data_IF_207775500261
#
_entry.id   IF_207775500261
#
_cell.length_a   1.000
_cell.length_b   1.000
_cell.length_c   1.000
_cell.angle_alpha   90.00
_cell.angle_beta   90.00
_cell.angle_gamma   90.00
#
_symmetry.space_group_name_H-M   'P 1'
#
loop_
_entity.id
_entity.type
_entity.pdbx_description
1 polymer ?
#
# COMPACT_ATOMS: atom_id res chain seq x y z
N UNK A 1 13.05 -4.94 -8.91
CA UNK A 1 12.37 -3.93 -7.83
C UNK A 1 10.55 -4.18 -8.86
N UNK A 2 9.90 -4.31 -8.52
CA UNK A 2 8.47 -3.80 -9.06
C UNK A 2 7.67 -2.88 -8.52
N UNK A 3 6.88 -2.28 -9.89
CA UNK A 3 6.28 -1.13 -9.60
C UNK A 3 4.91 -1.39 -8.83
N UNK A 4 4.19 -0.96 -8.08
CA UNK A 4 3.07 -0.31 -7.32
C UNK A 4 2.16 0.29 -8.39
N UNK A 5 1.38 0.68 -9.06
CA UNK A 5 0.74 1.70 -8.86
C UNK A 5 -0.11 1.87 -7.67
N UNK A 6 -1.02 3.41 -7.71
CA UNK A 6 -1.66 4.07 -7.20
C UNK A 6 -3.10 3.33 -6.82
N UNK A 7 -3.49 2.67 -5.50
CA UNK A 7 -4.22 2.39 -5.14
C UNK A 7 -5.69 2.51 -4.46
N UNK A 8 -6.63 2.62 -4.52
CA UNK A 8 -7.88 3.27 -4.13
C UNK A 8 -8.83 2.06 -3.36
N UNK A 9 -8.39 1.91 -1.77
CA UNK A 9 -9.43 1.34 -0.74
C UNK A 9 -10.45 1.94 -0.09
N UNK A 10 -11.98 1.42 -0.70
CA UNK A 10 -12.77 1.99 -0.14
C UNK A 10 -13.44 1.08 1.71
N UNK A 11 -13.21 2.01 2.41
CA UNK A 11 -13.64 1.21 3.62
C UNK A 11 -14.93 2.13 4.54
N UNK A 12 -15.46 1.36 5.54
CA UNK A 12 -16.43 2.12 6.01
C UNK A 12 -16.54 3.44 6.49
N UNK A 13 -15.05 3.45 6.68
CA UNK A 13 -14.68 5.43 7.12
C UNK A 13 -14.44 6.21 5.70
N UNK A 14 -14.13 5.81 4.66
CA UNK A 14 -14.14 6.33 3.50
C UNK A 14 -12.60 5.86 2.61
N UNK A 15 -12.52 6.13 1.58
CA UNK A 15 -11.61 5.86 0.71
C UNK A 15 -10.26 5.85 0.77
N UNK A 16 -9.04 5.07 1.26
CA UNK A 16 -7.90 5.30 1.58
C UNK A 16 -7.20 5.10 0.24
N UNK A 17 -6.29 6.35 0.09
CA UNK A 17 -5.34 6.34 -1.06
C UNK A 17 -3.91 5.97 -0.83
N UNK A 18 -3.08 4.64 -1.44
CA UNK A 18 -1.95 4.61 -1.10
C UNK A 18 -1.81 4.91 -2.49
N UNK A 19 -0.21 5.99 -2.63
CA UNK A 19 0.13 6.36 -3.43
C UNK A 19 1.21 5.09 -4.26
N UNK A 20 1.48 5.28 -5.52
CA UNK A 20 2.70 4.26 -6.31
C UNK A 20 3.48 4.42 -5.66
N UNK A 21 4.16 2.97 -5.86
CA UNK A 21 5.59 3.07 -5.04
C UNK A 21 6.38 1.61 -5.58
N UNK A 22 7.79 1.80 -5.24
CA UNK A 22 8.76 0.54 -5.27
C UNK A 22 8.44 -0.45 -4.14
N UNK A 23 8.62 -1.94 -4.68
CA UNK A 23 8.86 -2.50 -3.93
C UNK A 23 9.98 -3.46 -4.14
N UNK A 24 10.41 -4.13 -3.42
CA UNK A 24 11.92 -5.16 -3.65
C UNK A 24 11.23 -6.21 -3.48
N UNK A 25 11.13 -7.27 -4.59
CA UNK A 25 10.64 -8.74 -4.85
C UNK A 25 11.94 -9.62 -3.75
N UNK A 26 11.18 -10.60 -2.43
CA UNK A 26 12.17 -10.88 -2.06
C UNK A 26 12.24 -12.39 -2.40
N UNK A 27 10.81 -13.01 -2.68
CA UNK A 27 11.18 -14.28 -3.22
C UNK A 27 9.53 -14.64 -3.77
N UNK A 28 9.20 -14.89 -4.07
CA UNK A 28 7.58 -14.88 -5.50
C UNK A 28 6.70 -15.35 -4.64
N UNK A 29 6.19 -15.30 -3.51
CA UNK A 29 5.47 -14.60 -2.33
C UNK A 29 5.43 -13.67 -1.44
N UNK A 30 7.02 -12.85 -1.44
CA UNK A 30 7.39 -12.27 -0.17
C UNK A 30 8.17 -11.18 -1.11
N UNK A 31 7.28 -9.77 -0.93
CA UNK A 31 7.85 -8.13 -1.31
C UNK A 31 7.54 -7.69 -0.18
N UNK A 32 9.10 -6.57 0.04
CA UNK A 32 9.36 -5.91 0.69
C UNK A 32 8.97 -4.72 0.48
N UNK A 33 7.83 -3.75 1.10
CA UNK A 33 6.87 -2.84 0.78
C UNK A 33 7.70 -1.94 2.28
N UNK A 34 8.40 -0.22 0.95
CA UNK A 34 8.82 0.22 1.85
C UNK A 34 8.17 1.52 2.86
N UNK A 35 8.36 2.19 3.81
CA UNK A 35 7.05 3.14 4.52
C UNK A 35 6.34 4.05 3.25
N UNK A 36 5.03 4.02 3.64
CA UNK A 36 4.11 4.54 2.59
C UNK A 36 3.14 5.58 3.38
N UNK A 37 2.65 6.74 2.77
CA UNK A 37 2.07 7.44 3.18
C UNK A 37 0.62 7.31 2.80
N UNK A 38 -0.32 7.01 2.96
CA UNK A 38 -1.78 6.67 2.71
C UNK A 38 -2.48 7.78 3.45
N UNK A 39 -3.48 8.19 3.00
CA UNK A 39 -4.54 9.11 3.10
C UNK A 39 -5.81 8.91 2.96
N UNK A 40 -6.88 9.23 3.82
CA UNK A 40 -7.59 8.89 3.51
C UNK A 40 -8.72 10.56 2.43
N UNK A 41 -9.14 10.48 1.79
CA UNK A 41 -9.72 11.01 0.78
C UNK A 41 -10.66 11.81 1.09
N UNK A 42 -11.59 11.05 2.03
CA UNK A 42 -13.22 11.53 2.68
C UNK A 42 -12.95 12.76 3.71
N UNK A 43 -12.00 12.64 4.74
CA UNK A 43 -11.38 13.20 5.92
C UNK A 43 -9.92 13.97 5.59
N UNK A 44 -9.25 13.86 5.11
CA UNK A 44 -7.66 14.19 5.04
C UNK A 44 -6.95 13.91 5.43
N UNK A 45 -7.33 12.76 6.44
CA UNK A 45 -5.88 12.23 7.34
C UNK A 45 -5.17 11.30 6.97
N UNK A 46 -3.85 11.44 7.14
CA UNK A 46 -3.00 10.92 6.86
C UNK A 46 -2.31 9.84 7.61
N UNK A 47 -1.86 8.67 7.43
CA UNK A 47 -1.04 7.66 8.57
C UNK A 47 0.22 7.15 7.38
N UNK A 48 1.11 7.01 8.45
CA UNK A 48 2.00 6.47 7.58
C UNK A 48 2.00 4.64 8.15
N UNK A 49 1.96 3.98 6.98
CA UNK A 49 2.27 2.57 6.99
C UNK A 49 3.81 2.65 7.35
N UNK A 50 4.03 1.38 8.25
CA UNK A 50 5.61 1.30 8.14
C UNK A 50 6.46 0.12 7.21
N UNK A 51 7.47 0.07 6.70
CA UNK A 51 8.01 -0.74 6.14
C UNK A 51 7.85 -2.58 6.54
N UNK A 52 7.20 -3.52 5.61
CA UNK A 52 7.32 -4.20 5.88
C UNK A 52 7.66 -6.05 5.15
N UNK A 53 7.67 -6.59 5.41
CA UNK A 53 7.49 -7.84 4.44
C UNK A 53 5.94 -8.24 3.76
N UNK A 54 5.36 -8.37 2.93
CA UNK A 54 3.75 -8.70 2.75
C UNK A 54 3.86 -9.69 1.33
N UNK A 55 2.56 -10.25 1.12
CA UNK A 55 2.31 -11.15 -0.30
C UNK A 55 2.46 -10.32 -1.40
N UNK A 56 2.46 -10.67 -2.45
CA UNK A 56 2.42 -9.58 -4.13
C UNK A 56 1.12 -9.17 -3.79
N UNK A 57 1.45 -7.66 -4.67
CA UNK A 57 0.92 -6.72 -4.42
C UNK A 57 -0.75 -7.17 -5.07
N UNK A 58 -1.01 -8.19 -6.15
CA UNK A 58 -2.27 -8.24 -6.61
C UNK A 58 -2.98 -9.72 -5.85
N UNK A 59 -2.21 -10.11 -4.59
CA UNK A 59 -3.09 -10.56 -3.26
C UNK A 59 -3.74 -10.09 -2.23
N UNK A 60 -3.31 -8.15 -2.26
CA UNK A 60 -3.90 -8.00 -1.04
C UNK A 60 -4.35 -6.76 -1.16
N UNK A 61 -5.35 -7.21 0.01
CA UNK A 61 -7.03 -6.06 -0.01
C UNK A 61 -6.31 -4.83 1.07
N UNK A 62 -4.93 -4.59 1.47
CA UNK A 62 -4.71 -3.12 2.49
C UNK A 62 -3.54 -2.67 1.87
N UNK A 63 -2.97 -2.07 2.27
CA UNK A 63 -1.47 -0.90 2.35
C UNK A 63 -0.26 -1.81 2.22
#
# INVERSE_FOLDING_TARGET
MVWVPDRYLDRPEGTLHVPGHWEQRLSPQEHYVPPLHVCNRSSGECMQVLQGVRPPPEHRTGP
#
